data_IF_158005672776
#
_entry.id   IF_158005672776
#
_cell.length_a   1.000
_cell.length_b   1.000
_cell.length_c   1.000
_cell.angle_alpha   90.00
_cell.angle_beta   90.00
_cell.angle_gamma   90.00
#
_symmetry.space_group_name_H-M   'P 1'
#
loop_
_entity.id
_entity.type
_entity.pdbx_description
1 polymer ?
#
# COMPACT_ATOMS: atom_id res chain seq x y z
N UNK A 1 -4.02 -6.79 1.19
CA UNK A 1 -2.96 -6.01 2.23
C UNK A 1 -2.76 -5.98 3.51
N UNK A 2 -1.46 -6.14 3.71
CA UNK A 2 -1.54 -6.76 5.08
C UNK A 2 -2.00 -6.19 6.30
N UNK A 3 -1.78 -4.81 6.87
CA UNK A 3 -1.90 -3.96 7.39
C UNK A 3 -2.13 -2.77 7.24
N UNK A 4 -3.11 -1.86 7.51
CA UNK A 4 -2.55 -0.40 7.12
C UNK A 4 -3.30 1.02 8.72
N UNK A 5 -2.47 1.76 9.33
CA UNK A 5 -3.27 2.33 9.91
C UNK A 5 -3.42 3.64 9.26
N UNK A 6 -5.11 3.52 9.26
CA UNK A 6 -5.73 4.99 8.89
C UNK A 6 -5.34 6.50 9.28
N UNK A 7 -5.14 6.12 10.26
CA UNK A 7 -4.85 7.29 11.92
C UNK A 7 -3.22 7.78 11.19
N UNK A 8 -2.52 6.71 10.78
CA UNK A 8 -1.21 7.00 10.62
C UNK A 8 -0.91 7.33 9.33
N UNK A 9 -1.73 6.85 8.33
CA UNK A 9 -1.63 7.09 6.84
C UNK A 9 -0.54 6.37 6.32
N UNK A 10 0.21 4.93 6.86
CA UNK A 10 1.17 3.85 6.08
C UNK A 10 0.60 2.64 6.85
N UNK A 11 0.92 1.55 6.04
CA UNK A 11 1.05 0.18 5.98
C UNK A 11 2.23 -0.36 5.05
N UNK A 12 1.72 -1.75 5.14
CA UNK A 12 2.26 -2.75 4.37
C UNK A 12 1.24 -3.38 3.59
N UNK A 13 1.81 -3.99 2.49
CA UNK A 13 1.17 -4.81 1.31
C UNK A 13 2.32 -6.22 1.32
N UNK A 14 1.75 -7.52 1.77
CA UNK A 14 2.35 -8.92 1.61
C UNK A 14 1.95 -9.05 -0.25
N UNK A 15 2.47 -9.23 -0.53
CA UNK A 15 2.53 -9.66 -2.36
C UNK A 15 2.23 -11.17 -2.30
N UNK A 16 1.68 -11.13 -3.04
CA UNK A 16 1.15 -12.88 -3.26
C UNK A 16 2.47 -13.96 -3.83
N UNK A 17 2.97 -13.31 -4.67
CA UNK A 17 4.43 -13.79 -4.61
C UNK A 17 5.72 -14.15 -4.00
N UNK A 18 5.65 -13.66 -2.70
CA UNK A 18 6.08 -14.25 -1.33
C UNK A 18 7.36 -12.93 -1.24
N UNK A 19 7.34 -12.04 -2.41
CA UNK A 19 8.34 -11.07 -2.20
C UNK A 19 8.32 -10.38 -1.36
N UNK A 20 9.17 -9.59 -0.69
CA UNK A 20 9.35 -8.58 0.65
C UNK A 20 8.00 -7.60 0.55
N UNK A 21 7.21 -7.59 1.94
CA UNK A 21 6.82 -6.43 2.36
C UNK A 21 6.92 -5.22 1.55
N UNK A 22 5.68 -4.51 1.06
CA UNK A 22 6.16 -3.61 -0.07
C UNK A 22 5.54 -2.15 1.26
N UNK A 23 6.18 -1.54 1.71
CA UNK A 23 5.54 -0.05 2.20
C UNK A 23 4.56 0.84 1.42
N UNK A 24 3.75 0.75 2.17
CA UNK A 24 2.37 1.87 1.45
C UNK A 24 1.90 3.06 2.21
N UNK A 25 2.07 4.28 1.73
CA UNK A 25 1.30 5.59 2.70
C UNK A 25 0.19 5.88 1.62
N UNK A 26 -0.50 6.55 2.35
CA UNK A 26 -1.57 7.39 1.74
C UNK A 26 -1.54 8.16 0.86
N UNK A 27 -0.43 9.14 0.04
CA UNK A 27 0.26 9.82 -0.65
C UNK A 27 -0.35 9.00 -2.07
N UNK A 28 0.25 7.74 -2.25
CA UNK A 28 0.15 6.48 -3.30
C UNK A 28 -0.63 6.28 -3.13
N UNK A 29 -2.09 6.17 -2.72
CA UNK A 29 -3.61 5.73 -2.67
C UNK A 29 -4.37 6.50 -4.19
N UNK A 30 -4.48 5.91 -4.99
CA UNK A 30 -5.52 6.71 -5.79
C UNK A 30 -6.85 6.69 -5.47
N UNK A 31 -7.31 7.82 -4.67
CA UNK A 31 -8.40 7.67 -4.24
C UNK A 31 -9.02 9.45 -4.19
N UNK A 32 -9.94 9.89 -4.87
CA UNK A 32 -10.30 11.15 -4.90
C UNK A 32 -11.50 11.56 -3.60
N UNK A 33 -11.38 10.59 -2.73
CA UNK A 33 -11.83 10.77 -0.99
C UNK A 33 -10.98 10.84 0.19
N UNK A 34 -11.08 9.87 1.31
CA UNK A 34 -10.09 9.30 1.75
C UNK A 34 -9.30 8.42 1.30
N UNK A 35 -8.37 8.50 1.59
CA UNK A 35 -7.09 7.46 1.27
C UNK A 35 -6.94 6.28 2.34
N UNK A 36 -7.69 5.53 2.04
CA UNK A 36 -6.99 4.74 3.07
C UNK A 36 -7.65 3.03 2.11
N UNK A 37 -6.90 2.21 3.01
CA UNK A 37 -7.11 1.00 3.16
C UNK A 37 -7.52 -0.51 4.10
N UNK A 38 -8.25 -1.30 3.61
CA UNK A 38 -8.69 -2.33 4.35
C UNK A 38 -8.22 -3.30 4.48
N UNK A 39 -7.48 -3.82 5.55
CA UNK A 39 -7.26 -5.26 6.42
C UNK A 39 -7.60 -6.29 4.89
N UNK A 40 -6.78 -6.91 4.69
CA UNK A 40 -7.28 -8.00 3.63
C UNK A 40 -7.69 -7.43 2.05
N UNK A 41 -7.84 -6.53 2.24
CA UNK A 41 -8.16 -5.36 1.07
C UNK A 41 -7.35 -6.10 -0.69
N UNK A 42 -7.60 -6.41 -1.48
CA UNK A 42 -7.00 -6.44 -2.65
C UNK A 42 -6.62 -5.39 -3.45
N UNK A 43 -5.25 -5.41 -3.79
CA UNK A 43 -5.22 -4.08 -4.24
C UNK A 43 -4.12 -4.20 -5.73
N UNK A 44 -4.29 -3.42 -6.34
CA UNK A 44 -2.83 -3.05 -7.39
C UNK A 44 -2.31 -1.91 -6.74
N UNK A 45 -0.84 -2.37 -7.60
CA UNK A 45 -0.12 -1.08 -7.83
C UNK A 45 1.30 -1.28 -8.13
N UNK A 46 2.18 -0.84 -8.42
CA UNK A 46 3.43 0.04 -8.57
C UNK A 46 4.36 -0.31 -7.70
N UNK A 47 5.63 -1.10 -8.05
CA UNK A 47 6.44 -1.60 -6.27
C UNK A 47 7.53 -0.51 -7.20
N UNK A 48 8.21 0.52 -6.50
CA UNK A 48 9.22 1.05 -6.69
C UNK A 48 10.42 1.62 -5.30
N UNK A 49 11.64 1.38 -5.90
CA UNK A 49 12.57 1.40 -4.64
C UNK A 49 12.37 2.82 -4.06
N UNK A 50 12.30 2.91 -2.59
CA UNK A 50 12.19 4.04 -1.96
C UNK A 50 13.43 4.19 -0.80
N UNK A 51 13.36 4.76 -0.12
CA UNK A 51 14.56 5.15 1.46
C UNK A 51 14.16 3.96 2.32
N UNK A 52 13.06 3.54 2.51
CA UNK A 52 12.82 2.59 3.75
C UNK A 52 12.65 1.44 3.20
N UNK A 53 13.06 1.09 1.48
CA UNK A 53 12.79 -0.27 0.99
C UNK A 53 12.05 0.09 -0.27
N UNK A 54 10.92 -1.52 -0.77
CA UNK A 54 10.48 -1.37 -1.37
C UNK A 54 9.39 -0.59 -0.89
N UNK A 55 8.48 -0.09 -1.53
CA UNK A 55 7.58 0.96 -1.93
C UNK A 55 6.15 0.78 -2.57
N UNK A 56 5.11 1.22 -2.56
CA UNK A 56 3.99 0.82 -3.30
C UNK A 56 3.34 2.21 -3.98
N UNK A 57 3.59 2.44 -4.96
CA UNK A 57 3.00 3.83 -5.99
C UNK A 57 2.14 3.38 -6.82
N UNK A 58 0.94 4.27 -6.86
CA UNK A 58 -0.17 4.26 -7.77
C UNK A 58 -1.66 3.32 -7.33
N UNK A 59 -1.17 2.92 -6.11
CA UNK A 59 -2.05 1.73 -5.49
C UNK A 59 -3.59 2.49 -5.64
N UNK A 60 -4.64 1.06 -6.07
CA UNK A 60 -5.62 0.96 -6.56
C UNK A 60 -6.24 0.06 -5.71
N UNK A 61 -7.83 0.09 -5.17
CA UNK A 61 -8.30 -1.07 -4.81
C UNK A 61 -8.97 -1.37 -6.08
N UNK A 62 -9.31 -3.04 -5.96
CA UNK A 62 -9.97 -3.47 -6.77
C UNK A 62 -11.21 -4.77 -6.14
#
# INVERSE_FOLDING_TARGET
MKWFNSEKGYGFIAPEDGSADVFAHYSAIQSQGFRTLEENQRVEFDVTQGPKGPQAENIRAI
#
